data_IF_999547711639
#
_entry.id   IF_999547711639
#
_cell.length_a   1.000
_cell.length_b   1.000
_cell.length_c   1.000
_cell.angle_alpha   90.00
_cell.angle_beta   90.00
_cell.angle_gamma   90.00
#
_symmetry.space_group_name_H-M   'P 1'
#
loop_
_entity.id
_entity.type
_entity.pdbx_description
1 polymer ?
#
# COMPACT_ATOMS: atom_id res chain seq x y z
N UNK A 1 -11.12 -17.48 -22.52
CA UNK A 1 -11.19 -17.41 -20.56
C UNK A 1 -11.65 -18.65 -20.47
N UNK A 2 -10.73 -19.59 -19.71
CA UNK A 2 -11.59 -21.10 -19.10
C UNK A 2 -12.93 -20.69 -17.70
N UNK A 3 -13.31 -22.24 -18.30
CA UNK A 3 -14.72 -21.69 -17.30
C UNK A 3 -14.85 -22.19 -15.55
N UNK A 4 -13.24 -22.74 -15.36
CA UNK A 4 -12.49 -22.81 -14.02
C UNK A 4 -11.84 -21.04 -13.67
N UNK A 5 -11.41 -20.87 -14.51
CA UNK A 5 -11.53 -18.85 -13.70
C UNK A 5 -12.24 -18.26 -13.90
N UNK A 6 -13.71 -18.30 -14.83
CA UNK A 6 -14.93 -17.83 -14.20
C UNK A 6 -15.34 -18.12 -12.73
N UNK A 7 -15.44 -19.51 -12.65
CA UNK A 7 -15.89 -19.92 -11.40
C UNK A 7 -14.90 -19.62 -9.86
N UNK A 8 -13.68 -19.20 -10.19
CA UNK A 8 -12.16 -19.13 -9.27
C UNK A 8 -12.93 -17.68 -8.68
N UNK A 9 -13.08 -16.61 -10.30
CA UNK A 9 -13.88 -15.26 -9.57
C UNK A 9 -15.04 -14.78 -8.71
N UNK A 10 -16.22 -16.26 -9.59
CA UNK A 10 -17.11 -16.01 -8.80
C UNK A 10 -17.27 -16.10 -7.15
N UNK A 11 -16.37 -17.65 -6.96
CA UNK A 11 -16.52 -17.74 -5.75
C UNK A 11 -15.67 -16.62 -4.92
N UNK A 12 -14.60 -15.89 -5.46
CA UNK A 12 -13.58 -14.85 -4.58
C UNK A 12 -14.57 -13.51 -4.42
N UNK A 13 -15.78 -13.20 -5.46
CA UNK A 13 -16.57 -12.13 -5.23
C UNK A 13 -17.47 -12.36 -4.11
N UNK A 14 -17.75 -14.03 -3.63
CA UNK A 14 -18.79 -14.25 -2.77
C UNK A 14 -18.67 -13.82 -1.16
N UNK A 15 -19.11 -13.16 -0.87
CA UNK A 15 -18.96 -12.77 1.22
C UNK A 15 -19.19 -14.22 1.46
N UNK A 16 -19.89 -14.81 1.42
CA UNK A 16 -20.24 -16.42 2.43
C UNK A 16 -18.74 -17.07 2.61
N UNK A 17 -18.81 -17.17 1.39
CA UNK A 17 -17.01 -18.30 0.67
C UNK A 17 -16.40 -17.34 1.12
N UNK A 18 -16.05 -16.45 1.26
CA UNK A 18 -14.69 -15.37 1.99
C UNK A 18 -14.95 -15.83 3.67
N UNK A 19 -16.08 -15.61 4.25
CA UNK A 19 -15.91 -15.53 5.54
C UNK A 19 -16.02 -16.62 6.23
N UNK A 20 -16.27 -17.53 5.36
CA UNK A 20 -16.33 -19.26 5.30
C UNK A 20 -14.75 -19.07 5.52
N UNK A 21 -14.00 -18.91 4.49
CA UNK A 21 -12.43 -19.54 4.10
C UNK A 21 -11.47 -18.73 5.40
N UNK A 22 -11.95 -17.41 5.37
CA UNK A 22 -11.00 -16.74 6.36
C UNK A 22 -10.92 -17.29 7.72
N UNK A 23 -11.84 -18.34 8.23
CA UNK A 23 -12.14 -18.49 9.71
C UNK A 23 -11.61 -20.26 9.67
N UNK A 24 -11.18 -20.55 8.36
CA UNK A 24 -9.98 -22.09 8.69
C UNK A 24 -9.26 -22.28 8.85
N UNK A 25 -8.72 -23.03 9.57
CA UNK A 25 -6.90 -23.17 10.53
C UNK A 25 -5.90 -22.96 8.99
N UNK A 26 -6.56 -23.66 8.29
CA UNK A 26 -5.78 -23.72 6.56
C UNK A 26 -5.46 -22.31 6.27
N UNK A 27 -6.47 -21.91 5.84
CA UNK A 27 -6.30 -20.34 4.99
C UNK A 27 -5.76 -19.65 6.28
N UNK A 28 -5.99 -19.17 7.39
CA UNK A 28 -5.29 -18.52 8.52
C UNK A 28 -3.90 -18.67 8.10
N UNK A 29 -3.36 -20.26 8.85
CA UNK A 29 -1.57 -20.59 8.57
C UNK A 29 -0.94 -20.40 7.31
N UNK A 30 -1.47 -20.18 5.83
CA UNK A 30 -1.35 -19.72 4.72
C UNK A 30 -1.13 -18.34 4.54
N UNK A 31 -2.06 -17.63 4.85
CA UNK A 31 -2.09 -16.36 5.47
C UNK A 31 -1.06 -15.55 5.78
N UNK A 32 -1.13 -16.15 7.20
CA UNK A 32 0.42 -15.70 7.98
C UNK A 32 1.28 -15.56 7.51
N UNK A 33 1.90 -16.42 6.79
CA UNK A 33 3.02 -16.45 5.99
C UNK A 33 3.21 -15.22 4.80
N UNK A 34 2.23 -14.79 4.59
CA UNK A 34 2.68 -13.49 3.88
C UNK A 34 1.89 -11.72 4.69
N UNK A 35 0.94 -12.02 5.12
CA UNK A 35 1.02 -11.36 6.38
C UNK A 35 1.14 -11.77 7.88
N UNK A 36 2.03 -10.46 7.93
CA UNK A 36 2.59 -11.02 9.64
C UNK A 36 1.38 -10.48 10.42
N UNK A 37 0.29 -9.94 10.66
CA UNK A 37 -1.09 -9.64 11.20
C UNK A 37 -1.78 -8.78 10.37
N UNK A 38 -2.91 -7.94 11.38
CA UNK A 38 -4.05 -7.44 10.99
C UNK A 38 -3.65 -5.67 11.68
N UNK A 39 -2.62 -5.35 12.62
CA UNK A 39 -2.16 -4.42 13.17
C UNK A 39 -0.54 -4.28 12.92
N UNK A 40 -1.03 -3.07 13.43
CA UNK A 40 0.33 -2.60 12.79
C UNK A 40 1.64 -2.87 13.72
N UNK A 41 1.42 -3.18 15.17
CA UNK A 41 2.51 -3.75 15.84
C UNK A 41 2.83 -5.25 15.30
N UNK A 42 1.93 -6.14 14.20
CA UNK A 42 2.52 -7.64 13.99
C UNK A 42 3.23 -6.77 13.07
N UNK A 43 3.09 -6.37 11.79
CA UNK A 43 3.84 -5.72 10.99
C UNK A 43 5.23 -5.16 11.58
N UNK A 44 5.35 -3.75 12.26
CA UNK A 44 6.47 -3.76 12.94
C UNK A 44 7.51 -4.91 13.69
N UNK A 45 6.93 -5.69 14.77
CA UNK A 45 7.63 -6.85 15.05
C UNK A 45 8.47 -8.02 13.89
N UNK A 46 7.53 -8.19 12.69
CA UNK A 46 8.04 -8.77 11.82
C UNK A 46 9.38 -8.30 10.85
N UNK A 47 8.71 -6.85 10.61
CA UNK A 47 9.70 -6.11 10.24
C UNK A 47 11.41 -6.11 11.08
N UNK A 48 11.24 -6.27 12.24
CA UNK A 48 12.23 -5.95 13.20
C UNK A 48 13.03 -7.69 13.10
N UNK A 49 12.31 -8.73 13.18
CA UNK A 49 12.63 -9.75 12.80
C UNK A 49 13.56 -9.94 11.51
N UNK A 50 12.85 -9.17 10.66
CA UNK A 50 14.14 -9.23 9.23
C UNK A 50 14.96 -8.63 9.49
N UNK A 51 14.91 -7.22 10.05
CA UNK A 51 16.20 -6.76 10.27
C UNK A 51 17.26 -7.32 10.60
N UNK A 52 16.90 -8.37 11.42
CA UNK A 52 18.08 -8.84 12.31
C UNK A 52 18.79 -9.61 10.99
N UNK A 53 17.98 -10.31 9.88
CA UNK A 53 18.53 -10.75 8.76
C UNK A 53 19.63 -9.69 8.02
N UNK A 54 19.59 -8.54 7.94
CA UNK A 54 20.15 -7.55 7.29
C UNK A 54 19.02 -7.33 5.83
N UNK A 55 18.12 -7.70 6.20
CA UNK A 55 16.48 -7.57 5.45
C UNK A 55 15.64 -6.31 5.68
N UNK A 56 15.61 -4.73 4.32
CA UNK A 56 14.95 -3.83 4.95
C UNK A 56 13.35 -4.29 4.42
N UNK A 57 12.58 -3.93 4.49
CA UNK A 57 11.21 -3.67 4.39
C UNK A 57 10.29 -2.67 3.65
N UNK A 58 9.08 -3.56 3.27
CA UNK A 58 8.57 -2.03 2.83
C UNK A 58 6.62 -2.58 3.34
N UNK A 59 6.30 -1.37 4.35
CA UNK A 59 5.36 -1.28 4.54
C UNK A 59 3.85 -1.10 3.73
N UNK A 60 2.96 -1.67 3.55
CA UNK A 60 1.98 -1.02 2.90
C UNK A 60 0.39 -1.79 3.43
N UNK A 61 -0.89 -0.76 3.71
CA UNK A 61 -1.79 -0.93 3.96
C UNK A 61 -2.35 -1.72 3.16
N UNK A 62 -3.43 -3.13 3.55
CA UNK A 62 -3.93 -3.72 2.48
C UNK A 62 -5.25 -2.49 2.37
N UNK A 63 -6.09 -2.13 0.74
CA UNK A 63 -7.41 -1.40 0.74
C UNK A 63 -6.66 -0.94 -1.24
N UNK A 64 -7.42 -0.21 -1.43
CA UNK A 64 -7.63 0.08 -2.86
C UNK A 64 -9.32 1.20 -3.86
N UNK A 65 -9.22 1.95 -4.35
CA UNK A 65 -10.35 2.46 -4.91
C UNK A 65 -11.49 2.93 -3.81
N UNK A 66 -10.81 4.06 -3.04
CA UNK A 66 -11.47 5.06 -2.30
C UNK A 66 -12.21 5.46 -2.75
N UNK A 67 -13.90 5.73 -2.10
CA UNK A 67 -14.99 6.52 -2.70
C UNK A 67 -15.14 7.49 -2.08
N UNK A 68 -14.51 8.02 -0.87
CA UNK A 68 -14.88 8.67 0.07
C UNK A 68 -13.67 9.32 0.84
N UNK A 69 -13.51 11.09 0.62
CA UNK A 69 -12.72 11.64 1.27
C UNK A 69 -12.07 11.76 2.61
N UNK A 70 -13.15 11.19 3.34
CA UNK A 70 -13.05 10.80 5.09
C UNK A 70 -11.81 9.79 4.96
N UNK A 71 -12.25 8.41 4.02
CA UNK A 71 -11.57 7.47 4.66
C UNK A 71 -10.28 7.76 3.95
N UNK A 72 -10.02 8.81 2.91
CA UNK A 72 -8.54 8.96 2.24
C UNK A 72 -7.46 9.73 3.31
N UNK A 73 -8.53 10.31 3.54
CA UNK A 73 -7.87 10.85 4.80
C UNK A 73 -7.44 10.56 6.21
N UNK A 74 -7.87 9.56 6.57
CA UNK A 74 -7.78 8.29 7.31
C UNK A 74 -6.66 7.47 7.18
N UNK A 75 -6.57 6.78 6.32
CA UNK A 75 -5.62 5.84 5.52
C UNK A 75 -4.14 6.82 5.29
N UNK A 76 -4.37 8.33 5.09
CA UNK A 76 -2.85 9.21 4.94
C UNK A 76 -2.40 9.42 6.65
N UNK A 77 -3.15 9.41 7.38
CA UNK A 77 -2.83 9.59 8.82
C UNK A 77 -2.23 7.99 9.19
N UNK A 78 -3.16 7.24 8.87
CA UNK A 78 -2.27 6.13 9.20
C UNK A 78 -1.06 5.75 8.53
N UNK A 79 -0.90 6.03 7.32
CA UNK A 79 0.80 6.17 7.02
C UNK A 79 2.10 7.02 7.74
N UNK A 80 1.22 8.23 7.95
CA UNK A 80 1.89 9.06 8.79
C UNK A 80 2.11 8.41 9.67
N UNK A 81 1.35 7.85 10.66
CA UNK A 81 1.73 7.03 11.95
C UNK A 81 2.93 5.76 11.60
N UNK A 82 2.78 5.48 10.52
CA UNK A 82 3.81 4.26 10.52
C UNK A 82 5.23 5.15 10.10
N UNK A 83 4.99 6.07 9.40
CA UNK A 83 6.37 6.75 9.48
C UNK A 83 6.63 7.31 10.24
N UNK A 84 6.26 7.65 11.16
CA UNK A 84 6.70 8.23 12.93
C UNK A 84 7.04 7.12 13.46
N UNK A 85 6.56 5.96 13.85
CA UNK A 85 6.85 4.44 14.93
C UNK A 85 7.70 3.99 13.92
N UNK A 86 8.35 3.65 12.66
CA UNK A 86 9.65 3.32 11.71
C UNK A 86 10.84 4.04 12.27
N UNK A 87 10.65 5.40 12.19
CA UNK A 87 11.68 6.34 12.68
C UNK A 87 11.93 6.24 14.02
N UNK A 88 10.59 5.96 15.11
CA UNK A 88 10.90 5.86 16.79
C UNK A 88 11.43 4.81 16.93
N UNK A 89 11.23 3.44 16.24
CA UNK A 89 11.72 2.51 16.69
C UNK A 89 12.95 1.71 15.74
N UNK A 90 13.89 2.82 15.08
CA UNK A 90 15.02 2.33 14.11
C UNK A 90 15.03 1.20 13.12
N UNK A 91 13.45 1.36 12.76
CA UNK A 91 13.29 -0.04 11.67
C UNK A 91 14.21 0.25 10.34
N UNK A 92 14.64 0.03 9.29
CA UNK A 92 15.05 -0.10 8.41
C UNK A 92 13.65 -0.56 7.43
N UNK A 93 12.57 0.12 7.52
CA UNK A 93 11.26 0.10 6.83
C UNK A 93 10.85 1.52 5.81
N UNK A 94 10.50 1.05 5.04
CA UNK A 94 10.06 2.04 4.08
C UNK A 94 8.18 2.05 3.67
N UNK A 95 7.53 3.05 3.04
CA UNK A 95 6.52 2.78 2.83
C UNK A 95 6.06 2.96 1.31
N UNK A 96 4.72 1.87 0.86
CA UNK A 96 4.13 2.02 -0.33
C UNK A 96 2.94 2.24 -0.43
N UNK A 97 2.22 3.00 -0.92
CA UNK A 97 0.99 3.85 -1.49
C UNK A 97 0.58 3.43 -2.65
N UNK A 98 -0.84 2.87 -2.54
CA UNK A 98 -1.82 3.33 -3.89
C UNK A 98 -2.25 4.61 -3.96
N UNK A 99 -2.57 5.22 -5.09
CA UNK A 99 -3.01 6.41 -5.07
C UNK A 99 -4.27 5.80 -5.16
N UNK A 100 -5.12 5.51 -5.51
CA UNK A 100 -6.52 4.94 -5.41
C UNK A 100 -6.81 4.93 -3.83
N UNK A 101 -5.77 4.24 -2.79
CA UNK A 101 -6.15 4.45 -1.27
C UNK A 101 -5.99 5.81 -1.03
N UNK A 102 -5.16 6.60 -1.19
CA UNK A 102 -5.02 8.20 -1.08
C UNK A 102 -6.02 9.16 -1.42
N UNK A 103 -7.14 8.71 -2.36
CA UNK A 103 -8.44 9.22 -2.83
C UNK A 103 -8.07 9.93 -4.12
N UNK A 104 -7.36 9.44 -4.97
CA UNK A 104 -7.65 9.21 -6.54
C UNK A 104 -8.88 9.24 -7.41
N UNK A 105 -9.69 8.28 -6.93
CA UNK A 105 -10.97 8.59 -7.33
C UNK A 105 -12.00 8.89 -6.76
N UNK A 106 -11.55 9.73 -5.46
CA UNK A 106 -12.41 10.68 -4.91
C UNK A 106 -12.03 12.25 -5.31
N UNK A 107 -11.16 12.65 -5.78
CA UNK A 107 -10.50 14.16 -6.35
C UNK A 107 -8.93 14.11 -6.65
N UNK A 108 -8.39 14.31 -7.49
CA UNK A 108 -6.92 14.06 -7.36
C UNK A 108 -6.50 14.97 -7.27
N UNK A 109 -6.64 16.61 -6.57
CA UNK A 109 -6.41 17.36 -5.88
C UNK A 109 -6.42 16.80 -4.53
N UNK A 110 -7.13 16.50 -4.02
CA UNK A 110 -7.03 15.41 -2.46
C UNK A 110 -6.05 14.72 -3.04
N UNK A 111 -5.92 13.59 -3.61
CA UNK A 111 -4.86 12.27 -3.55
C UNK A 111 -3.34 13.35 -3.87
N UNK A 112 -3.15 14.26 -4.63
CA UNK A 112 -1.87 14.93 -4.68
C UNK A 112 -1.99 15.68 -3.61
N UNK A 113 -2.42 16.30 -2.38
CA UNK A 113 -2.23 17.05 -0.98
C UNK A 113 -1.44 15.82 -0.37
N UNK A 114 -2.58 14.59 -0.08
CA UNK A 114 -2.53 13.75 0.79
C UNK A 114 -0.73 12.91 0.61
N UNK A 115 -0.68 12.25 -0.77
CA UNK A 115 0.90 12.11 -1.39
C UNK A 115 1.64 13.28 -0.79
N UNK A 116 1.74 14.65 -1.15
CA UNK A 116 2.58 15.79 -0.54
C UNK A 116 2.76 15.61 1.14
N UNK A 117 1.86 15.47 1.94
CA UNK A 117 1.83 15.29 3.05
C UNK A 117 3.01 14.40 3.83
N UNK A 118 2.61 12.95 2.77
CA UNK A 118 3.56 11.30 2.79
C UNK A 118 5.11 12.02 2.77
N UNK A 119 5.10 12.52 1.62
CA UNK A 119 6.10 12.72 1.44
C UNK A 119 7.14 13.75 2.05
N UNK A 120 6.02 14.79 2.67
CA UNK A 120 7.19 15.66 3.81
C UNK A 120 7.21 15.27 4.83
N UNK A 121 6.25 13.91 5.15
CA UNK A 121 6.98 13.48 6.35
C UNK A 121 7.92 12.45 6.46
N UNK A 122 7.95 11.66 5.26
CA UNK A 122 8.85 10.86 4.61
C UNK A 122 10.58 11.91 4.32
N UNK A 123 10.71 12.88 4.23
CA UNK A 123 11.35 13.53 4.22
C UNK A 123 12.17 14.03 5.60
N UNK A 124 11.16 14.73 6.30
CA UNK A 124 11.18 15.04 7.71
C UNK A 124 12.32 13.85 8.90
N UNK A 125 11.69 12.29 8.34
CA UNK A 125 11.96 11.34 9.03
C UNK A 125 12.84 10.43 8.58
N UNK A 126 14.10 10.96 7.08
CA UNK A 126 15.09 10.72 6.56
C UNK A 126 14.16 8.91 5.89
N UNK A 127 13.19 9.18 5.39
CA UNK A 127 12.50 7.95 5.16
C UNK A 127 11.82 7.98 3.46
N UNK A 128 11.38 7.47 2.68
CA UNK A 128 10.87 7.34 1.06
C UNK A 128 9.40 6.83 1.29
N UNK A 129 8.58 7.30 0.35
CA UNK A 129 7.18 6.44 -0.26
C UNK A 129 7.51 5.75 -1.64
N UNK A 130 7.16 4.85 -1.41
CA UNK A 130 6.65 4.23 -2.69
C UNK A 130 5.54 4.53 -3.40
N UNK A 131 5.09 5.07 -4.45
CA UNK A 131 3.92 4.86 -5.73
C UNK A 131 3.96 3.70 -5.91
N UNK A 132 3.07 2.29 -5.51
CA UNK A 132 2.87 1.29 -6.19
C UNK A 132 1.73 1.03 -7.62
N UNK A 133 2.06 0.75 -8.68
CA UNK A 133 1.32 0.95 -10.24
C UNK A 133 0.37 -0.06 -9.36
N UNK A 134 -0.55 1.15 -10.44
CA UNK A 134 -2.04 -0.03 -10.48
C UNK A 134 -2.69 -0.48 -11.24
N UNK A 135 -3.97 -0.96 -12.23
CA UNK A 135 -4.30 -0.91 -13.20
C UNK A 135 -4.18 -0.29 -14.15
N UNK A 136 -4.13 -0.78 -15.58
CA UNK A 136 -4.27 0.55 -16.92
C UNK A 136 -4.35 1.77 -16.94
N UNK A 137 -5.98 2.05 -16.42
CA UNK A 137 -6.58 3.16 -16.24
C UNK A 137 -5.81 4.27 -15.46
N UNK A 138 -4.90 4.03 -14.36
CA UNK A 138 -4.50 4.67 -13.36
C UNK A 138 -2.75 5.20 -13.90
N UNK A 139 -2.45 4.95 -14.92
CA UNK A 139 -1.10 4.42 -15.34
C UNK A 139 -0.47 5.82 -15.52
N UNK A 140 -1.82 7.04 -16.41
CA UNK A 140 -1.57 8.31 -16.69
C UNK A 140 -1.46 9.11 -15.74
N UNK A 141 -2.38 9.18 -14.19
CA UNK A 141 -2.35 9.71 -13.11
C UNK A 141 -0.99 9.62 -12.38
N UNK A 142 -0.92 8.64 -12.51
CA UNK A 142 0.20 7.98 -11.24
C UNK A 142 1.48 8.56 -11.99
N UNK A 143 1.88 8.32 -13.20
CA UNK A 143 3.09 9.17 -13.42
C UNK A 143 2.79 10.36 -13.46
N UNK A 144 1.83 11.62 -13.63
CA UNK A 144 1.71 12.17 -13.55
C UNK A 144 2.05 13.04 -12.58
N UNK A 145 1.21 12.48 -11.03
CA UNK A 145 1.55 12.63 -9.70
C UNK A 145 2.77 12.65 -9.36
N UNK A 146 3.63 11.05 -9.79
CA UNK A 146 5.00 10.82 -9.90
C UNK A 146 5.96 12.28 -10.15
N UNK A 147 5.75 12.58 -11.54
CA UNK A 147 6.50 13.40 -11.81
C UNK A 147 6.65 14.91 -11.25
N UNK A 148 5.24 15.48 -10.66
CA UNK A 148 4.83 16.27 -9.68
C UNK A 148 5.48 16.38 -8.44
N UNK A 149 5.63 15.12 -7.56
CA UNK A 149 6.39 14.91 -6.83
C UNK A 149 7.86 14.62 -7.22
N UNK A 150 7.95 14.22 -7.66
CA UNK A 150 9.89 14.17 -7.79
C UNK A 150 10.22 14.99 -8.46
N UNK A 151 9.96 16.13 -9.04
CA UNK A 151 10.28 17.76 -9.33
C UNK A 151 10.57 18.30 -7.84
N UNK A 152 9.62 18.49 -6.85
CA UNK A 152 9.80 18.89 -5.32
C UNK A 152 10.79 18.09 -4.27
N UNK A 153 10.48 16.68 -4.79
CA UNK A 153 11.59 15.88 -3.66
C UNK A 153 12.54 14.94 -4.33
N UNK A 154 13.27 14.14 -3.53
CA UNK A 154 13.68 12.85 -3.59
C UNK A 154 13.52 11.78 -2.89
N UNK A 155 12.60 12.22 -1.98
CA UNK A 155 11.85 11.01 -0.89
C UNK A 155 10.40 10.36 -1.51
N UNK A 156 10.71 10.50 -2.76
CA UNK A 156 9.38 9.61 -3.29
C UNK A 156 10.00 8.87 -4.75
N UNK A 157 9.80 7.27 -4.67
CA UNK A 157 9.53 6.39 -5.73
C UNK A 157 8.39 5.85 -6.42
N UNK A 158 8.53 5.14 -7.77
CA UNK A 158 7.82 4.79 -8.43
C UNK A 158 8.14 3.03 -8.27
N UNK A 159 7.58 2.12 -8.33
CA UNK A 159 7.16 0.65 -8.35
C UNK A 159 5.99 0.60 -9.73
N UNK A 160 7.01 0.19 -10.41
CA UNK A 160 6.11 -0.25 -12.15
C UNK A 160 6.29 -1.48 -12.18
N UNK A 161 4.95 -1.78 -13.10
CA UNK A 161 4.51 -3.22 -13.22
C UNK A 161 4.98 -3.94 -14.66
N UNK A 162 5.76 -4.53 -14.79
CA UNK A 162 6.25 -4.50 -15.75
C UNK A 162 5.80 -5.88 -16.82
N UNK A 163 4.86 -6.40 -16.59
CA UNK A 163 3.59 -6.64 -17.67
C UNK A 163 2.51 -5.97 -17.92
N UNK A 164 2.80 -4.55 -17.35
CA UNK A 164 1.79 -3.69 -18.44
C UNK A 164 2.99 -3.34 -19.76
N UNK A 165 1.90 -3.10 -20.66
CA UNK A 165 2.39 -2.74 -22.08
C UNK A 165 2.87 -1.02 -22.27
N UNK A 166 2.07 -0.43 -21.11
CA UNK A 166 2.11 1.22 -21.15
C UNK A 166 2.58 1.61 -19.11
N UNK A 167 3.89 1.41 -18.87
CA UNK A 167 3.95 1.80 -17.90
C UNK A 167 5.62 2.62 -17.47
#
# INVERSE_FOLDING_TARGET
MSLARKALLALSTNAWVRDRATKTAFVRRSVSKFMPGERLEDAMDAAARQQTTGVGTIFTKLGENVTRADEAERVTRDYLDVLDRVQASGLRAQISVKLTHLGLDVDRDLCGRNLQRLIDRAEARDNLVWLAMESSPYVDATLDLFRRARSNSRRVGIALQAYLYRT
#
